data_IF_755045338955
#
_entry.id   IF_755045338955
#
_cell.length_a   1.000
_cell.length_b   1.000
_cell.length_c   1.000
_cell.angle_alpha   90.00
_cell.angle_beta   90.00
_cell.angle_gamma   90.00
#
_symmetry.space_group_name_H-M   'P 1'
#
loop_
_entity.id
_entity.type
_entity.pdbx_description
1 polymer ?
#
# COMPACT_ATOMS: atom_id res chain seq x y z
N UNK A 1 -10.05 -25.96 34.71
CA UNK A 1 -9.39 -24.27 35.01
C UNK A 1 -8.47 -24.27 33.77
N UNK A 2 -7.27 -24.87 33.61
CA UNK A 2 -6.38 -24.50 32.44
C UNK A 2 -7.36 -24.24 31.38
N UNK A 3 -7.41 -24.97 31.34
CA UNK A 3 -8.54 -25.06 29.40
C UNK A 3 -8.97 -23.62 28.94
N UNK A 4 -9.29 -22.81 30.28
CA UNK A 4 -9.64 -21.21 29.90
C UNK A 4 -8.70 -20.73 29.65
N UNK A 5 -7.84 -20.53 30.19
CA UNK A 5 -6.47 -19.71 30.37
C UNK A 5 -5.42 -18.93 28.75
N UNK A 6 -5.09 -20.37 28.32
CA UNK A 6 -4.95 -20.51 27.04
C UNK A 6 -5.54 -19.37 25.79
N UNK A 7 -6.59 -19.91 25.32
CA UNK A 7 -7.52 -18.69 24.59
C UNK A 7 -7.32 -17.01 25.39
N UNK A 8 -7.80 -16.89 26.76
CA UNK A 8 -7.46 -15.67 27.12
C UNK A 8 -6.29 -15.00 27.28
N UNK A 9 -5.21 -15.71 27.38
CA UNK A 9 -3.37 -15.95 26.82
C UNK A 9 -3.31 -14.88 25.88
N UNK A 10 -4.05 -15.73 24.92
CA UNK A 10 -4.25 -15.23 23.46
C UNK A 10 -4.74 -14.14 23.24
N UNK A 11 -5.59 -13.52 23.57
CA UNK A 11 -6.71 -12.64 23.17
C UNK A 11 -5.99 -11.71 23.89
N UNK A 12 -5.22 -11.40 25.14
CA UNK A 12 -4.85 -10.99 25.99
C UNK A 12 -3.49 -10.11 25.06
N UNK A 13 -2.63 -11.36 24.31
CA UNK A 13 -1.80 -10.93 23.29
C UNK A 13 -1.92 -10.34 22.31
N UNK A 14 -3.33 -10.74 21.86
CA UNK A 14 -3.90 -10.05 20.24
C UNK A 14 -3.98 -8.37 20.28
N UNK A 15 -4.54 -8.12 21.84
CA UNK A 15 -4.69 -6.72 22.00
C UNK A 15 -3.74 -5.87 22.69
N UNK A 16 -2.56 -6.40 23.32
CA UNK A 16 -1.37 -5.77 23.79
C UNK A 16 -0.57 -5.98 22.60
N UNK A 17 -0.62 -6.63 21.27
CA UNK A 17 0.42 -5.94 20.02
C UNK A 17 -0.71 -5.23 19.23
N UNK A 18 -2.15 -5.09 19.21
CA UNK A 18 -2.61 -4.12 18.43
C UNK A 18 -2.69 -3.28 18.89
N UNK A 19 -2.93 -3.09 20.25
CA UNK A 19 -2.36 -1.26 21.33
C UNK A 19 -1.26 -0.56 20.42
N UNK A 20 -0.24 -1.57 20.67
CA UNK A 20 1.33 -1.64 20.22
C UNK A 20 1.07 -1.12 18.69
N UNK A 21 0.72 -1.63 17.76
CA UNK A 21 1.00 -1.26 16.58
C UNK A 21 -0.11 -0.29 16.35
N UNK A 22 -1.43 0.10 16.74
CA UNK A 22 -1.94 1.55 16.47
C UNK A 22 -0.75 3.14 16.70
N UNK A 23 -0.35 2.55 18.12
CA UNK A 23 0.85 3.67 18.34
C UNK A 23 1.99 3.89 17.59
N UNK A 24 2.09 3.01 16.43
CA UNK A 24 2.95 2.58 15.56
C UNK A 24 2.57 3.76 13.80
N UNK A 25 1.28 3.42 14.04
CA UNK A 25 1.01 3.53 12.89
C UNK A 25 0.72 4.80 12.59
N UNK A 26 0.25 5.54 13.34
CA UNK A 26 0.01 7.15 13.76
C UNK A 26 1.04 8.01 13.92
N UNK A 27 2.34 7.55 13.73
CA UNK A 27 3.75 8.21 13.99
C UNK A 27 3.94 8.65 12.17
N UNK A 28 4.54 10.00 12.13
CA UNK A 28 4.90 10.01 11.30
C UNK A 28 5.79 9.35 10.34
N UNK A 29 5.94 9.75 9.00
CA UNK A 29 6.50 8.32 7.91
C UNK A 29 8.31 9.03 8.47
N UNK A 30 8.28 10.26 8.26
CA UNK A 30 9.71 11.05 8.29
C UNK A 30 9.83 11.64 10.02
N UNK A 31 10.20 11.15 10.63
CA UNK A 31 10.88 11.19 12.12
C UNK A 31 12.14 11.04 12.39
N UNK A 32 12.66 11.17 13.19
CA UNK A 32 14.12 10.94 14.03
C UNK A 32 14.01 9.64 14.46
N UNK A 33 15.25 9.10 13.47
CA UNK A 33 15.38 7.21 12.91
C UNK A 33 15.29 6.62 14.32
N UNK A 34 15.93 7.01 15.17
CA UNK A 34 16.44 6.33 16.39
C UNK A 34 15.22 5.63 17.19
N UNK A 35 14.36 6.54 17.35
CA UNK A 35 12.88 6.71 17.93
C UNK A 35 12.08 5.44 17.64
N UNK A 36 11.68 5.74 15.69
CA UNK A 36 11.23 4.96 15.09
C UNK A 36 11.69 3.67 14.99
N UNK A 37 12.09 3.05 14.66
CA UNK A 37 13.31 1.66 14.77
C UNK A 37 13.21 1.16 16.23
N UNK A 38 13.32 1.55 17.40
CA UNK A 38 12.83 1.19 18.46
C UNK A 38 11.50 0.60 19.13
N UNK A 39 10.31 1.67 18.29
CA UNK A 39 9.01 1.63 17.82
C UNK A 39 8.94 -0.31 17.44
N UNK A 40 9.53 0.09 16.41
CA UNK A 40 9.31 -1.10 15.16
C UNK A 40 9.77 -2.26 15.85
N UNK A 41 10.83 -2.37 16.75
CA UNK A 41 11.13 -3.52 17.62
C UNK A 41 10.09 -4.17 18.50
N UNK A 42 9.63 -2.77 19.26
CA UNK A 42 8.98 -3.84 20.29
C UNK A 42 7.50 -3.99 19.42
N UNK A 43 7.17 -3.34 18.52
CA UNK A 43 5.63 -4.08 18.25
C UNK A 43 6.24 -5.18 17.31
N UNK A 44 7.02 -5.67 16.64
CA UNK A 44 8.19 -6.38 15.70
C UNK A 44 7.57 -8.11 16.80
N UNK A 45 8.17 -7.44 18.12
CA UNK A 45 8.97 -8.57 19.06
C UNK A 45 7.67 -8.96 19.84
N UNK A 46 6.11 -8.13 20.25
CA UNK A 46 4.95 -8.20 20.62
C UNK A 46 4.49 -9.27 18.92
N UNK A 47 4.33 -9.07 18.06
CA UNK A 47 3.65 -10.12 17.13
C UNK A 47 4.47 -10.98 17.07
N UNK A 48 5.39 -11.36 16.89
CA UNK A 48 6.67 -12.68 16.92
C UNK A 48 5.92 -13.49 17.94
N UNK A 49 5.80 -13.13 19.47
CA UNK A 49 5.64 -13.91 20.57
C UNK A 49 4.37 -13.91 20.57
N UNK A 50 3.15 -13.04 19.89
CA UNK A 50 2.01 -13.52 19.58
C UNK A 50 1.87 -15.21 18.80
N UNK A 51 2.37 -14.89 17.22
CA UNK A 51 2.79 -15.58 16.50
C UNK A 51 3.30 -16.94 16.93
N UNK A 52 4.36 -16.85 17.80
CA UNK A 52 5.05 -18.20 18.02
C UNK A 52 4.09 -19.00 19.25
N UNK A 53 3.08 -17.99 20.33
CA UNK A 53 2.45 -18.82 20.71
C UNK A 53 0.96 -19.42 20.27
N UNK A 54 0.75 -18.96 19.64
CA UNK A 54 -0.55 -19.69 18.17
C UNK A 54 -0.04 -20.97 17.65
N UNK A 55 1.36 -21.01 17.45
CA UNK A 55 2.05 -22.08 16.63
C UNK A 55 1.84 -22.97 17.87
N UNK A 56 2.26 -22.68 18.81
CA UNK A 56 2.21 -23.92 19.92
C UNK A 56 1.11 -24.45 20.29
N UNK A 57 -0.10 -23.52 20.36
CA UNK A 57 -1.12 -23.72 21.41
C UNK A 57 -2.44 -23.94 19.88
N UNK A 58 -1.75 -24.03 18.57
CA UNK A 58 -2.79 -24.20 17.90
C UNK A 58 -4.39 -25.16 17.13
N UNK A 59 -3.69 -26.31 17.92
CA UNK A 59 -5.31 -27.38 17.92
C UNK A 59 -5.81 -26.95 18.89
N UNK A 60 -5.64 -26.40 20.64
CA UNK A 60 -6.66 -25.87 21.50
C UNK A 60 -7.31 -24.65 21.29
N UNK A 61 -6.91 -23.73 20.48
CA UNK A 61 -7.18 -22.50 20.03
C UNK A 61 -8.05 -23.09 19.17
N UNK A 62 -7.87 -23.86 18.18
CA UNK A 62 -9.47 -24.21 17.13
C UNK A 62 -10.25 -24.33 17.85
N UNK A 63 -10.16 -25.84 18.49
CA UNK A 63 -11.40 -25.56 19.35
C UNK A 63 -11.98 -25.01 20.26
N UNK A 64 -11.19 -23.73 20.86
CA UNK A 64 -11.63 -22.61 20.77
C UNK A 64 -12.65 -21.84 20.56
N UNK A 65 -12.44 -21.94 19.36
CA UNK A 65 -13.34 -21.56 18.46
C UNK A 65 -12.40 -20.47 17.60
N UNK A 66 -11.23 -20.75 17.89
CA UNK A 66 -10.09 -19.24 17.10
C UNK A 66 -10.63 -19.44 15.35
N UNK A 67 -11.40 -18.96 14.98
CA UNK A 67 -11.51 -18.75 13.34
C UNK A 67 -10.25 -18.38 12.40
N UNK A 68 -9.91 -18.87 11.07
CA UNK A 68 -9.15 -19.35 10.21
C UNK A 68 -8.40 -17.69 10.04
N UNK A 69 -9.70 -16.83 9.63
CA UNK A 69 -9.28 -15.60 9.33
C UNK A 69 -8.78 -14.45 10.56
N UNK A 70 -8.55 -15.14 11.32
CA UNK A 70 -7.54 -14.34 12.47
C UNK A 70 -6.39 -14.50 12.53
N UNK A 71 -5.84 -15.73 12.18
CA UNK A 71 -4.83 -15.96 11.46
C UNK A 71 -4.03 -15.31 10.59
N UNK A 72 -4.79 -15.12 9.34
CA UNK A 72 -5.04 -14.61 8.22
C UNK A 72 -4.33 -12.97 8.66
N UNK A 73 -5.40 -12.21 9.65
CA UNK A 73 -5.09 -10.96 10.15
C UNK A 73 -3.75 -11.10 10.71
N UNK A 74 -3.40 -11.42 11.54
CA UNK A 74 -1.86 -11.71 12.31
C UNK A 74 -1.13 -11.39 11.34
N UNK A 75 -1.02 -12.48 10.38
CA UNK A 75 -0.05 -12.33 9.33
C UNK A 75 0.22 -11.58 8.54
N UNK A 76 -1.46 -10.86 8.28
CA UNK A 76 -1.52 -9.85 7.44
C UNK A 76 -0.18 -8.55 8.18
N UNK A 77 -0.93 -8.47 9.34
CA UNK A 77 -0.25 -7.36 10.42
C UNK A 77 1.35 -7.37 10.25
N UNK A 78 1.17 -8.69 10.69
CA UNK A 78 3.21 -9.08 10.36
C UNK A 78 4.03 -8.36 9.00
N UNK A 79 3.09 -9.33 7.66
CA UNK A 79 3.53 -8.41 6.83
C UNK A 79 3.53 -6.82 6.47
N UNK A 80 2.94 -6.22 7.35
CA UNK A 80 2.48 -4.85 7.12
C UNK A 80 3.56 -4.06 8.14
N UNK A 81 3.95 -4.74 8.91
CA UNK A 81 5.60 -4.20 9.63
C UNK A 81 6.50 -4.47 9.16
N UNK A 82 6.90 -5.08 8.41
CA UNK A 82 7.77 -5.52 7.17
C UNK A 82 7.96 -4.51 6.06
N UNK A 83 6.78 -4.46 5.52
CA UNK A 83 6.38 -2.93 4.33
C UNK A 83 6.51 -1.37 4.79
N UNK A 84 6.10 -1.83 6.38
CA UNK A 84 6.16 -0.44 7.03
C UNK A 84 7.85 0.05 7.03
N UNK A 85 8.69 -0.99 7.29
CA UNK A 85 9.56 -1.69 7.61
C UNK A 85 11.10 -0.99 6.16
N UNK A 86 10.14 -1.34 5.35
CA UNK A 86 11.01 -1.56 3.79
C UNK A 86 10.64 0.65 3.58
N UNK A 87 9.29 0.71 3.83
CA UNK A 87 9.05 2.13 3.70
C UNK A 87 10.24 3.14 4.05
N UNK A 88 10.69 2.98 5.06
CA UNK A 88 11.79 3.82 5.91
C UNK A 88 13.21 3.35 5.72
N UNK A 89 13.51 2.38 5.52
CA UNK A 89 14.87 1.72 5.05
C UNK A 89 15.18 1.85 3.84
N UNK A 90 14.65 1.57 2.82
CA UNK A 90 14.59 0.65 1.63
C UNK A 90 15.34 -0.80 0.87
N UNK A 91 15.09 -1.24 2.20
CA UNK A 91 15.87 -2.39 2.50
C UNK A 91 15.34 -3.76 1.79
N UNK A 92 15.02 -3.97 0.73
CA UNK A 92 14.34 -5.13 0.22
C UNK A 92 14.27 -6.50 0.46
N UNK A 93 15.12 -6.84 1.63
CA UNK A 93 14.99 -7.86 2.63
C UNK A 93 13.65 -7.92 3.03
N UNK A 94 13.18 -6.33 3.41
CA UNK A 94 11.81 -6.30 4.31
C UNK A 94 10.83 -6.63 3.52
N UNK A 95 11.05 -5.80 2.41
CA UNK A 95 9.67 -6.03 1.07
C UNK A 95 9.58 -7.13 0.95
N UNK A 96 10.43 -8.29 0.45
CA UNK A 96 10.04 -9.75 0.17
C UNK A 96 9.96 -10.06 1.66
N UNK A 97 10.25 -10.30 2.66
CA UNK A 97 9.29 -10.79 4.07
C UNK A 97 7.64 -10.71 3.87
N UNK A 98 7.98 -9.33 3.78
CA UNK A 98 5.96 -8.83 3.46
C UNK A 98 5.38 -9.85 2.54
N UNK A 99 5.95 -10.30 1.52
CA UNK A 99 5.16 -10.62 0.63
C UNK A 99 5.11 -12.16 0.63
N UNK A 100 6.52 -12.50 0.94
CA UNK A 100 5.96 -14.41 1.92
C UNK A 100 5.19 -14.25 2.96
N UNK A 101 4.60 -13.34 3.52
CA UNK A 101 3.61 -13.64 4.05
C UNK A 101 2.36 -13.27 3.81
N UNK A 102 2.51 -12.43 2.86
CA UNK A 102 0.73 -12.11 1.89
C UNK A 102 1.12 -13.47 1.11
N UNK A 103 1.50 -13.88 0.55
CA UNK A 103 1.34 -15.50 -0.52
C UNK A 103 0.96 -16.26 0.49
N UNK A 104 1.99 -16.55 2.18
CA UNK A 104 1.38 -17.44 2.67
C UNK A 104 -0.18 -17.35 3.38
N UNK A 105 -0.99 -15.98 3.45
CA UNK A 105 -2.13 -15.98 3.43
C UNK A 105 -3.32 -16.51 1.99
N UNK A 106 -2.56 -16.12 1.09
CA UNK A 106 -3.43 -16.22 -0.46
C UNK A 106 -3.27 -17.57 -0.45
N UNK A 107 -2.41 -18.56 -0.22
CA UNK A 107 -2.17 -20.16 -0.55
C UNK A 107 -2.94 -20.77 0.74
N UNK A 108 -3.23 -20.34 1.72
CA UNK A 108 -3.50 -20.86 3.05
C UNK A 108 -4.79 -21.01 3.12
N UNK A 109 -5.53 -19.70 2.38
CA UNK A 109 -7.15 -19.05 2.03
C UNK A 109 -7.56 -19.17 3.12
N UNK A 110 -6.93 -17.97 4.19
CA UNK A 110 -7.33 -17.67 6.16
C UNK A 110 -8.62 -17.09 5.38
N UNK A 111 -8.99 -16.33 4.70
CA UNK A 111 -10.30 -15.54 4.87
C UNK A 111 -11.56 -16.62 3.73
N UNK A 112 -11.29 -17.22 3.63
CA UNK A 112 -12.38 -18.26 3.04
C UNK A 112 -13.53 -18.29 3.97
N UNK A 113 -14.74 -19.01 3.23
CA UNK A 113 -15.86 -19.13 4.18
C UNK A 113 -16.09 -18.28 5.21
N UNK A 114 -15.15 -16.88 5.49
CA UNK A 114 -15.62 -16.15 5.92
C UNK A 114 -16.81 -14.80 5.28
N UNK A 115 -17.32 -14.78 4.24
CA UNK A 115 -17.44 -13.80 3.97
C UNK A 115 -18.59 -13.09 3.91
N UNK A 116 -19.45 -14.06 5.46
CA UNK A 116 -20.81 -13.70 5.81
C UNK A 116 -20.41 -12.07 7.05
N UNK A 117 -19.15 -11.98 7.26
CA UNK A 117 -19.33 -10.97 8.45
C UNK A 117 -18.36 -9.55 7.43
N UNK A 118 -19.07 -9.30 7.40
CA UNK A 118 -19.01 -7.36 6.82
C UNK A 118 -17.44 -6.94 7.18
N UNK A 119 -17.26 -7.18 8.59
CA UNK A 119 -15.74 -6.97 9.27
C UNK A 119 -15.15 -7.42 8.80
N UNK A 120 -15.17 -8.89 8.59
CA UNK A 120 -13.78 -9.57 8.17
C UNK A 120 -13.98 -9.85 7.00
N UNK A 121 -14.76 -9.39 5.76
CA UNK A 121 -14.64 -8.20 4.73
C UNK A 121 -14.23 -7.47 4.14
N UNK A 122 -13.98 -6.51 5.16
CA UNK A 122 -13.36 -5.40 5.01
C UNK A 122 -11.82 -5.68 5.42
N UNK A 123 -11.46 -6.58 6.55
CA UNK A 123 -9.80 -6.93 6.82
C UNK A 123 -9.39 -7.56 5.71
N UNK A 124 -10.25 -8.55 4.80
CA UNK A 124 -9.75 -9.54 3.62
C UNK A 124 -9.60 -8.34 2.32
N UNK A 125 -10.32 -7.24 1.99
CA UNK A 125 -9.95 -6.32 1.13
C UNK A 125 -8.88 -4.92 1.28
N UNK A 126 -8.59 -4.96 2.72
CA UNK A 126 -7.64 -4.36 3.59
C UNK A 126 -6.19 -5.25 2.99
N UNK A 127 -6.04 -6.78 2.92
CA UNK A 127 -5.60 -7.91 2.90
C UNK A 127 -4.66 -7.82 0.94
N UNK A 128 -5.76 -7.78 0.47
CA UNK A 128 -5.46 -8.02 -0.70
C UNK A 128 -4.95 -6.52 -1.71
N UNK A 129 -5.24 -5.07 -0.96
CA UNK A 129 -4.87 -3.83 -1.27
C UNK A 129 -3.63 -4.07 -1.04
N UNK A 130 -3.15 -4.14 0.30
CA UNK A 130 -1.75 -4.47 0.77
C UNK A 130 -0.49 -5.18 -0.18
N UNK A 131 -1.12 -6.26 -0.16
CA UNK A 131 -0.89 -7.25 -1.41
C UNK A 131 -0.13 -6.69 -2.85
N UNK A 132 -1.20 -6.51 -2.89
CA UNK A 132 -1.02 -5.76 -4.86
C UNK A 132 -0.21 -4.67 -4.58
N UNK A 133 -0.03 -3.77 -3.24
CA UNK A 133 0.94 -2.76 -3.64
C UNK A 133 2.19 -3.48 -3.43
N UNK A 134 2.73 -4.24 -2.40
CA UNK A 134 3.85 -4.99 -2.70
C UNK A 134 4.32 -5.64 -3.82
N UNK A 135 3.04 -6.57 -4.60
CA UNK A 135 3.69 -6.99 -5.78
C UNK A 135 3.80 -6.25 -6.85
N UNK A 136 3.04 -4.90 -6.62
CA UNK A 136 3.82 -3.85 -7.82
C UNK A 136 5.18 -3.12 -7.82
N UNK A 137 5.40 -3.47 -6.25
CA UNK A 137 6.52 -2.52 -5.95
C UNK A 137 7.70 -3.50 -6.48
N UNK A 138 7.77 -4.64 -6.25
CA UNK A 138 8.14 -6.01 -6.47
C UNK A 138 8.17 -6.46 -8.14
N UNK A 139 6.89 -5.55 -9.17
CA UNK A 139 6.96 -6.10 -10.31
C UNK A 139 6.99 -7.61 -10.50
N UNK A 140 5.98 -7.85 -10.09
CA UNK A 140 5.84 -9.56 -9.77
C UNK A 140 3.69 -9.48 -10.80
N UNK A 141 4.62 -9.10 -12.30
CA UNK A 141 3.58 -8.86 -13.02
C UNK A 141 2.38 -9.76 -13.24
N UNK A 142 2.45 -10.88 -13.23
CA UNK A 142 1.69 -12.57 -12.98
C UNK A 142 1.07 -12.15 -11.93
N UNK A 143 1.47 -12.30 -10.26
CA UNK A 143 1.10 -12.23 -9.29
C UNK A 143 0.05 -11.01 -9.34
N UNK A 144 0.25 -9.72 -9.60
CA UNK A 144 -0.51 -8.57 -10.09
C UNK A 144 -1.56 -9.09 -10.75
N UNK A 145 -1.71 -9.19 -12.09
CA UNK A 145 -2.59 -9.11 -12.79
C UNK A 145 -3.89 -10.94 -11.65
N UNK A 146 -3.23 -11.49 -11.61
CA UNK A 146 -4.26 -12.72 -10.32
C UNK A 146 -5.01 -12.10 -9.45
N UNK A 147 -4.13 -11.29 -8.55
CA UNK A 147 -4.53 -10.07 -7.41
C UNK A 147 -5.94 -9.06 -8.22
N UNK A 148 -5.27 -8.40 -8.89
CA UNK A 148 -6.53 -7.79 -9.97
C UNK A 148 -7.40 -8.01 -9.80
N UNK A 149 -7.52 -9.04 -10.62
CA UNK A 149 -8.64 -10.35 -10.60
C UNK A 149 -9.47 -10.46 -9.62
N UNK A 150 -8.64 -11.29 -8.49
CA UNK A 150 -9.36 -11.65 -7.42
C UNK A 150 -9.87 -10.22 -6.61
N UNK A 151 -9.53 -9.23 -6.88
CA UNK A 151 -9.56 -8.23 -5.78
C UNK A 151 -11.05 -7.75 -6.22
N UNK A 152 -11.16 -7.43 -7.87
CA UNK A 152 -12.58 -7.10 -8.42
C UNK A 152 -13.64 -7.99 -8.04
N UNK A 153 -13.31 -9.47 -7.77
CA UNK A 153 -14.59 -10.03 -7.71
C UNK A 153 -14.67 -10.15 -6.01
N UNK A 154 -13.69 -9.78 -5.31
CA UNK A 154 -14.13 -9.91 -4.14
C UNK A 154 -15.44 -8.72 -3.66
N UNK A 155 -14.74 -7.61 -4.26
CA UNK A 155 -15.28 -5.98 -3.97
C UNK A 155 -16.94 -6.71 -4.37
N UNK A 156 -17.21 -6.80 -5.91
CA UNK A 156 -18.26 -7.14 -6.13
C UNK A 156 -18.98 -8.10 -5.61
N UNK A 157 -18.76 -9.43 -4.86
CA UNK A 157 -19.23 -10.34 -4.48
C UNK A 157 -19.32 -9.68 -2.76
N UNK A 158 -18.43 -8.78 -2.12
CA UNK A 158 -19.04 -7.64 -0.94
C UNK A 158 -19.93 -6.63 -1.00
N UNK A 159 -20.19 -6.45 -2.39
CA UNK A 159 -21.32 -5.20 -2.77
C UNK A 159 -22.42 -5.70 -2.48
N UNK A 160 -23.06 -7.22 -3.26
CA UNK A 160 -23.78 -8.01 -3.73
C UNK A 160 -24.35 -8.83 -2.14
N UNK A 161 -23.43 -9.09 -1.16
CA UNK A 161 -23.18 -9.40 0.23
C UNK A 161 -24.50 -8.43 1.31
N UNK A 162 -23.67 -7.15 1.19
CA UNK A 162 -23.50 -5.84 1.85
C UNK A 162 -24.77 -4.97 1.40
N UNK A 163 -25.64 -5.26 0.83
CA UNK A 163 -26.82 -4.27 -0.09
C UNK A 163 -27.29 -3.00 0.98
N UNK A 164 -26.48 -1.75 1.23
CA UNK A 164 -26.25 -1.11 2.18
C UNK A 164 -24.97 -0.24 2.71
N UNK A 165 -24.18 -1.28 2.65
CA UNK A 165 -22.73 -0.53 2.69
C UNK A 165 -22.04 0.09 1.27
N UNK A 166 -21.45 1.36 1.68
CA UNK A 166 -21.04 2.06 0.85
C UNK A 166 -19.39 1.60 0.25
N UNK A 167 -19.36 0.96 -0.76
CA UNK A 167 -18.14 0.50 -1.44
C UNK A 167 -17.75 1.17 -2.40
N UNK A 168 -18.46 2.54 -2.80
CA UNK A 168 -17.79 3.60 -3.78
C UNK A 168 -16.15 3.81 -3.41
N UNK A 169 -15.49 3.71 -2.39
CA UNK A 169 -14.03 4.23 -2.24
C UNK A 169 -13.11 2.72 -2.77
N UNK A 170 -13.70 1.32 -2.44
CA UNK A 170 -13.53 0.19 -2.81
C UNK A 170 -13.36 0.36 -4.48
N UNK A 171 -13.84 0.77 -5.33
CA UNK A 171 -14.40 0.64 -6.49
C UNK A 171 -13.50 1.93 -6.95
N UNK A 172 -13.07 2.97 -6.39
CA UNK A 172 -12.19 3.59 -6.79
C UNK A 172 -10.76 3.50 -7.12
N UNK A 173 -10.12 2.23 -5.85
CA UNK A 173 -9.07 1.17 -5.64
C UNK A 173 -9.10 0.78 -6.37
N UNK A 174 -10.16 -0.22 -7.14
CA UNK A 174 -10.29 -0.89 -8.28
C UNK A 174 -9.79 -0.47 -9.61
N UNK A 175 -10.68 0.59 -9.79
CA UNK A 175 -10.09 1.50 -10.81
C UNK A 175 -8.70 1.89 -10.90
N UNK A 176 -8.37 2.66 -9.91
CA UNK A 176 -6.87 3.24 -10.54
C UNK A 176 -5.50 1.70 -9.96
N UNK A 177 -6.34 0.84 -9.49
CA UNK A 177 -5.28 -0.36 -9.93
C UNK A 177 -5.38 -0.80 -11.16
N UNK A 178 -6.34 -0.65 -11.70
CA UNK A 178 -6.41 -1.59 -13.16
C UNK A 178 -5.76 -0.72 -14.76
N UNK A 179 -5.93 0.46 -14.19
CA UNK A 179 -5.29 1.74 -14.45
C UNK A 179 -3.94 1.58 -14.45
N UNK A 180 -3.68 1.16 -13.42
CA UNK A 180 -1.74 1.90 -12.95
C UNK A 180 -1.19 0.25 -14.12
N UNK A 181 -2.05 -0.81 -13.94
CA UNK A 181 -1.64 -2.43 -14.20
C UNK A 181 -1.37 -2.16 -16.12
N UNK A 182 -2.92 -1.04 -16.44
CA UNK A 182 -2.84 -1.45 -18.02
C UNK A 182 -1.50 0.00 -18.47
N UNK A 183 -1.12 0.81 -17.94
CA UNK A 183 -0.26 1.41 -18.15
C UNK A 183 1.22 0.64 -18.61
N UNK A 184 1.23 -0.52 -17.88
CA UNK A 184 2.81 -1.49 -18.17
C UNK A 184 2.24 -2.23 -19.30
N UNK A 185 1.30 -2.60 -19.95
CA UNK A 185 0.90 -2.88 -21.49
C UNK A 185 2.28 -2.02 -22.48
N UNK A 186 3.07 -2.59 -22.82
CA UNK A 186 3.29 -1.54 -24.14
C UNK A 186 2.78 -1.36 -25.40
N UNK A 187 2.24 -0.13 -25.08
CA UNK A 187 1.22 0.38 -26.23
C UNK A 187 2.36 1.25 -27.34
N UNK A 188 2.36 0.73 -28.37
CA UNK A 188 3.40 1.37 -29.21
C UNK A 188 3.84 2.84 -29.37
N UNK A 189 2.34 3.96 -28.39
CA UNK A 189 2.43 4.91 -28.35
C UNK A 189 2.40 5.65 -27.25
N UNK A 190 3.51 5.13 -26.52
CA UNK A 190 4.08 5.41 -24.99
C UNK A 190 5.03 6.72 -25.21
N UNK A 191 4.01 8.01 -24.65
CA UNK A 191 4.50 8.94 -24.39
C UNK A 191 5.08 8.67 -22.86
N UNK A 192 5.90 9.55 -23.52
CA UNK A 192 6.86 9.63 -21.59
C UNK A 192 6.14 9.70 -20.16
N UNK A 193 5.89 9.35 -19.64
CA UNK A 193 4.83 8.87 -18.47
C UNK A 193 5.23 10.35 -17.64
N UNK A 194 4.81 11.81 -17.68
CA UNK A 194 4.74 12.61 -16.69
C UNK A 194 3.77 11.95 -15.88
N UNK A 195 3.70 11.70 -14.85
CA UNK A 195 3.14 11.27 -13.38
C UNK A 195 2.88 12.71 -12.94
N UNK A 196 2.30 13.75 -13.10
CA UNK A 196 1.23 14.93 -12.72
C UNK A 196 0.29 14.10 -11.81
N UNK A 197 0.51 14.30 -10.32
CA UNK A 197 -0.43 14.22 -9.44
C UNK A 197 -1.64 14.75 -9.16
N UNK A 198 -1.87 16.35 -9.82
CA UNK A 198 -2.87 17.06 -9.74
C UNK A 198 -3.45 16.71 -11.03
N UNK A 199 -2.95 16.13 -12.52
CA UNK A 199 -3.68 15.81 -13.63
C UNK A 199 -3.99 14.69 -13.52
N UNK A 200 -3.40 13.43 -13.43
CA UNK A 200 -2.91 12.14 -13.01
C UNK A 200 -4.53 11.81 -12.09
N UNK A 201 -4.66 11.85 -11.08
CA UNK A 201 -4.91 11.83 -10.02
C UNK A 201 -6.84 11.41 -10.18
N UNK A 202 -7.72 10.80 -9.51
CA UNK A 202 -8.91 10.56 -10.00
C UNK A 202 -9.72 12.17 -9.39
N UNK A 203 -10.31 12.39 -9.95
CA UNK A 203 -11.37 13.53 -10.00
C UNK A 203 -11.56 13.92 -8.33
N UNK A 204 -12.01 12.70 -7.68
CA UNK A 204 -12.87 13.01 -5.95
C UNK A 204 -11.24 12.79 -5.39
N UNK A 205 -10.26 12.04 -5.76
CA UNK A 205 -9.08 12.22 -5.15
C UNK A 205 -8.01 13.78 -5.15
N UNK A 206 -8.58 14.48 -6.30
CA UNK A 206 -7.87 15.95 -6.61
C UNK A 206 -8.08 16.68 -4.89
N UNK A 207 -9.18 16.89 -4.36
CA UNK A 207 -9.57 17.94 -2.95
C UNK A 207 -8.31 17.21 -2.32
N UNK A 208 -8.05 16.50 -2.14
CA UNK A 208 -7.31 15.46 -1.31
C UNK A 208 -5.85 15.59 -1.12
N UNK A 209 -5.12 15.37 -2.28
CA UNK A 209 -3.99 15.49 -3.21
C UNK A 209 -3.29 16.94 -2.99
N UNK A 210 -4.31 18.03 -3.78
CA UNK A 210 -4.07 18.77 -3.74
C UNK A 210 -3.44 19.24 -2.12
N UNK A 211 -4.03 19.27 -1.06
CA UNK A 211 -3.59 19.49 0.22
C UNK A 211 -2.16 19.08 0.47
N UNK A 212 -1.58 18.03 -0.13
CA UNK A 212 -0.22 18.15 -0.30
C UNK A 212 0.87 18.33 -0.46
N UNK A 213 0.00 19.78 -1.56
CA UNK A 213 0.71 20.26 -2.84
C UNK A 213 1.06 21.94 -2.36
N UNK A 214 -0.18 22.30 -1.28
CA UNK A 214 -0.52 23.51 -0.79
C UNK A 214 0.99 24.03 -0.37
N UNK A 215 1.95 22.99 0.47
CA UNK A 215 2.87 23.06 1.22
C UNK A 215 4.20 23.14 0.20
N UNK A 216 4.06 22.25 -0.83
CA UNK A 216 5.80 22.16 -1.47
C UNK A 216 5.54 22.90 -2.95
N UNK A 217 5.89 23.79 -3.12
CA UNK A 217 6.30 24.94 -3.85
C UNK A 217 7.56 23.97 -4.62
N UNK A 218 7.53 23.46 -5.79
CA UNK A 218 8.33 22.49 -6.40
C UNK A 218 9.68 23.33 -6.35
N UNK A 219 10.71 22.68 -5.51
CA UNK A 219 11.76 23.70 -5.37
C UNK A 219 12.41 23.24 -6.64
N UNK A 220 13.44 24.88 -6.99
CA UNK A 220 14.24 24.38 -8.89
C UNK A 220 14.89 22.94 -8.79
N UNK A 221 15.43 21.90 -7.79
CA UNK A 221 15.75 20.89 -8.24
C UNK A 221 14.79 19.87 -8.70
N UNK A 222 13.49 19.76 -8.07
CA UNK A 222 12.45 18.94 -8.20
C UNK A 222 11.89 19.34 -9.89
N UNK A 223 12.19 20.61 -10.27
CA UNK A 223 11.65 21.19 -11.69
C UNK A 223 13.13 20.84 -12.80
N UNK A 224 14.39 20.78 -12.17
CA UNK A 224 15.49 20.25 -13.10
C UNK A 224 14.97 18.61 -13.11
N UNK A 225 14.70 17.88 -12.15
CA UNK A 225 14.15 16.73 -12.25
C UNK A 225 13.10 16.43 -13.30
N UNK A 226 12.25 17.07 -13.46
CA UNK A 226 11.28 16.96 -14.22
C UNK A 226 11.59 17.86 -15.62
N UNK A 227 12.30 18.48 -15.45
CA UNK A 227 12.79 19.07 -17.19
C UNK A 227 13.77 18.40 -17.77
N UNK A 228 13.97 17.41 -17.19
CA UNK A 228 15.64 16.75 -18.07
C UNK A 228 15.02 16.15 -19.56
N UNK A 229 14.67 16.79 -20.53
CA UNK A 229 14.00 16.30 -22.00
C UNK A 229 15.51 16.32 -22.91
N UNK A 230 15.91 15.51 -23.36
CA UNK A 230 16.78 15.36 -23.98
C UNK A 230 15.84 14.64 -25.79
N UNK A 231 15.64 15.67 -26.60
CA UNK A 231 14.24 15.14 -27.49
C UNK A 231 13.18 15.72 -27.81
N UNK A 232 13.08 16.84 -27.94
CA UNK A 232 11.93 17.51 -29.10
C UNK A 232 12.81 18.21 -30.04
N UNK A 233 12.95 17.51 -31.72
CA UNK A 233 13.15 17.83 -32.03
C UNK A 233 12.40 18.81 -33.10
N UNK A 234 12.64 20.00 -33.78
CA UNK A 234 12.09 20.76 -34.78
C UNK A 234 10.74 20.95 -35.14
N UNK A 235 9.69 21.99 -34.87
CA UNK A 235 8.61 22.23 -35.70
C UNK A 235 8.05 23.21 -34.85
N UNK A 236 9.22 24.55 -34.20
CA UNK A 236 8.74 25.88 -34.15
C UNK A 236 9.41 26.88 -34.87
N UNK A 237 10.14 26.58 -35.74
CA UNK A 237 10.80 27.89 -36.74
C UNK A 237 9.27 28.40 -37.42
N UNK A 238 8.95 30.11 -37.01
CA UNK A 238 8.33 30.52 -37.45
C UNK A 238 7.65 32.03 -36.91
N UNK A 239 8.42 32.99 -36.10
CA UNK A 239 8.05 33.98 -36.65
C UNK A 239 8.58 35.62 -35.65
N UNK A 240 9.52 36.21 -36.23
CA UNK A 240 10.24 37.16 -35.41
C UNK A 240 11.76 37.30 -35.22
N UNK A 241 12.14 37.54 -36.96
CA UNK A 241 13.43 37.76 -37.17
C UNK A 241 13.43 39.48 -36.33
N UNK A 242 14.32 40.23 -35.85
CA UNK A 242 15.40 40.89 -36.17
C UNK A 242 15.59 42.26 -35.63
N UNK A 243 16.43 42.53 -34.72
CA UNK A 243 17.12 44.56 -35.07
C UNK A 243 16.34 44.60 -33.53
N UNK A 244 17.18 44.93 -32.71
CA UNK A 244 17.68 46.43 -32.10
C UNK A 244 19.14 46.67 -31.25
N UNK A 245 19.48 46.89 -32.55
CA UNK A 245 21.17 47.93 -32.35
C UNK A 245 22.06 47.51 -30.92
N UNK A 246 23.16 46.80 -30.91
CA UNK A 246 24.31 47.26 -30.28
C UNK A 246 24.64 49.10 -30.81
N UNK A 247 24.90 49.68 -30.00
CA UNK A 247 25.60 51.26 -29.94
C UNK A 247 25.48 52.29 -29.03
N UNK A 248 25.93 52.33 -28.22
CA UNK A 248 26.24 53.74 -27.68
C UNK A 248 27.36 53.93 -27.47
N UNK A 249 28.05 54.77 -28.71
CA UNK A 249 29.48 55.63 -28.95
C UNK A 249 30.35 56.22 -27.77
N UNK A 250 31.51 55.87 -28.20
CA UNK A 250 32.16 57.36 -27.26
C UNK A 250 31.68 58.37 -27.60
N UNK A 251 32.10 58.99 -26.92
CA UNK A 251 33.02 60.60 -26.98
C UNK A 251 34.21 61.13 -25.32
#
# INVERSE_FOLDING_TARGET
MADDVIPKTFRALVESAEKKYARVRDLPAYGRWGTSNHYFHKVFKAYMRLWKYQQENRVRLLECGLQRWEIGEIASRIGQLYFSQYMRTSEARFLLESCIFYEAILNRKYFEGSGKDRMVRFKELRFYARFLMVSLILNRTEMVNLLVEQFKALVDDSKAAFPGTNFKEWRLVVQEIVRFARVHSPSPDARPLRYCALFDSHPSSRPYVARFHAKKVLKFRDALLTSYHKNENAAMLGMGTQRIFLSKKSS
#
